data_IF_407275568419
#
_entry.id   IF_407275568419
#
_cell.length_a   1.000
_cell.length_b   1.000
_cell.length_c   1.000
_cell.angle_alpha   90.00
_cell.angle_beta   90.00
_cell.angle_gamma   90.00
#
_symmetry.space_group_name_H-M   'P 1'
#
loop_
_entity.id
_entity.type
_entity.pdbx_description
1 polymer ?
#
# COMPACT_ATOMS: atom_id res chain seq x y z
N UNK A 1 -2.22 -1.87 -13.04
CA UNK A 1 -3.48 -1.44 -13.18
C UNK A 1 -4.73 -1.73 -13.11
N UNK A 2 -5.16 -2.00 -12.01
CA UNK A 2 -6.50 -2.40 -11.46
C UNK A 2 -7.34 -1.73 -10.38
N UNK A 3 -6.76 -1.10 -9.29
CA UNK A 3 -7.40 -0.42 -8.43
C UNK A 3 -7.98 0.34 -7.72
N UNK A 4 -7.71 1.75 -9.18
CA UNK A 4 -8.74 3.20 -8.85
C UNK A 4 -10.01 3.17 -9.43
N UNK A 5 -10.55 1.58 -10.20
CA UNK A 5 -11.69 1.98 -11.00
C UNK A 5 -12.76 1.48 -9.72
N UNK A 6 -12.50 0.54 -8.79
CA UNK A 6 -13.27 0.32 -7.89
C UNK A 6 -14.23 1.31 -6.98
N UNK A 7 -13.79 2.25 -6.31
CA UNK A 7 -14.11 3.38 -5.48
C UNK A 7 -15.14 4.09 -5.84
N UNK A 8 -15.06 4.70 -7.12
CA UNK A 8 -16.16 5.56 -7.38
C UNK A 8 -17.59 4.82 -7.77
N UNK A 9 -16.95 3.53 -8.84
CA UNK A 9 -17.65 2.30 -8.91
C UNK A 9 -18.91 1.64 -7.89
N UNK A 10 -17.95 1.40 -6.46
CA UNK A 10 -18.61 1.17 -5.30
C UNK A 10 -19.28 1.80 -4.50
N UNK A 11 -19.13 3.22 -4.34
CA UNK A 11 -19.69 4.11 -3.82
C UNK A 11 -21.29 4.74 -4.40
N UNK A 12 -21.48 4.46 -5.69
CA UNK A 12 -22.56 4.24 -6.81
C UNK A 12 -23.12 3.59 -6.34
N UNK A 13 -22.67 1.75 -6.06
CA UNK A 13 -23.18 1.11 -5.63
C UNK A 13 -24.09 0.97 -4.30
N UNK A 14 -22.95 1.35 -3.37
CA UNK A 14 -23.62 1.57 -1.99
C UNK A 14 -24.70 2.65 -1.32
N UNK A 15 -24.54 3.85 -2.39
CA UNK A 15 -25.48 4.58 -2.24
C UNK A 15 -26.62 4.26 -2.80
N UNK A 16 -26.76 3.11 -3.65
CA UNK A 16 -28.20 2.62 -4.24
C UNK A 16 -29.17 1.27 -3.36
N UNK A 17 -28.25 0.67 -2.58
CA UNK A 17 -28.82 -0.62 -2.31
C UNK A 17 -28.94 -0.96 -0.63
N UNK A 18 -28.31 -0.55 0.30
CA UNK A 18 -28.22 -1.12 1.68
C UNK A 18 -28.57 0.10 2.92
N UNK A 19 -29.51 -0.55 3.46
CA UNK A 19 -29.88 -0.51 5.02
C UNK A 19 -28.36 0.26 5.79
N UNK A 20 -28.79 1.78 5.53
CA UNK A 20 -27.35 2.10 5.81
C UNK A 20 -26.21 2.27 7.23
N UNK A 21 -26.50 1.51 8.23
CA UNK A 21 -25.81 1.13 9.14
C UNK A 21 -24.83 -0.21 8.48
N UNK A 22 -25.02 -1.14 7.95
CA UNK A 22 -24.32 -2.18 7.13
C UNK A 22 -23.10 -1.60 5.76
N UNK A 23 -23.82 -0.71 5.39
CA UNK A 23 -22.95 0.41 4.30
C UNK A 23 -22.14 0.82 4.84
N UNK A 24 -22.43 1.49 6.40
CA UNK A 24 -21.51 2.62 6.77
C UNK A 24 -20.48 1.72 7.77
N UNK A 25 -20.23 0.72 7.92
CA UNK A 25 -20.02 -0.12 8.63
C UNK A 25 -18.67 -1.12 8.04
N UNK A 26 -19.70 -1.56 6.33
CA UNK A 26 -18.47 -2.17 5.69
C UNK A 26 -17.46 -0.63 5.18
N UNK A 27 -17.92 0.44 4.68
CA UNK A 27 -17.02 1.48 4.77
C UNK A 27 -15.86 1.90 5.07
N UNK A 28 -16.44 1.75 6.68
CA UNK A 28 -14.89 1.74 7.53
C UNK A 28 -14.51 0.63 7.69
N UNK A 29 -14.45 -0.65 7.37
CA UNK A 29 -14.01 -1.74 7.25
C UNK A 29 -12.73 -1.24 6.46
N UNK A 30 -13.28 -0.59 5.47
CA UNK A 30 -12.54 -0.31 3.51
C UNK A 30 -11.56 0.41 3.72
N UNK A 31 -12.06 1.37 4.45
CA UNK A 31 -11.49 2.50 4.64
C UNK A 31 -10.09 2.40 5.96
N UNK A 32 -10.42 1.55 6.75
CA UNK A 32 -9.47 1.11 7.76
C UNK A 32 -8.45 0.49 6.84
N UNK A 33 -8.56 -0.48 6.35
CA UNK A 33 -7.41 -1.70 5.20
C UNK A 33 -6.50 -0.36 4.03
N UNK A 34 -7.34 0.67 3.59
CA UNK A 34 -6.72 1.20 2.73
C UNK A 34 -5.63 2.26 2.88
N UNK A 35 -6.17 2.53 4.61
CA UNK A 35 -5.38 3.34 5.31
C UNK A 35 -4.07 2.67 6.03
N UNK A 36 -4.29 1.25 6.34
CA UNK A 36 -3.62 0.52 7.02
C UNK A 36 -2.58 0.37 5.70
N UNK A 37 -2.99 -0.44 4.66
CA UNK A 37 -2.16 -0.84 3.64
C UNK A 37 -0.84 0.27 2.82
N UNK A 38 -1.48 1.76 3.19
CA UNK A 38 -0.83 3.12 2.91
C UNK A 38 0.10 3.60 3.74
N UNK A 39 -0.24 3.25 5.08
CA UNK A 39 0.85 3.35 5.97
C UNK A 39 2.29 2.56 6.17
N UNK A 40 1.47 1.15 5.87
CA UNK A 40 2.45 -0.29 5.69
C UNK A 40 3.35 -0.06 4.20
N UNK A 41 2.95 0.49 3.36
CA UNK A 41 3.66 0.97 2.41
C UNK A 41 4.60 1.85 3.20
N UNK A 42 4.68 3.03 3.07
CA UNK A 42 5.17 4.00 3.52
C UNK A 42 6.58 3.50 4.31
N UNK A 43 6.01 2.68 5.58
CA UNK A 43 7.07 1.89 6.35
C UNK A 43 7.88 1.12 5.58
N UNK A 44 7.72 0.17 4.86
CA UNK A 44 7.87 -0.69 4.22
C UNK A 44 9.34 0.13 3.38
N UNK A 45 8.90 1.45 2.46
CA UNK A 45 9.41 2.49 1.62
C UNK A 45 11.03 2.46 2.55
N UNK A 46 10.90 3.34 4.19
CA UNK A 46 11.71 3.77 4.70
C UNK A 46 12.73 2.53 5.49
N UNK A 47 12.08 2.03 5.99
CA UNK A 47 12.87 0.67 6.06
C UNK A 47 13.98 -0.38 4.75
N UNK A 48 13.23 -0.24 3.74
CA UNK A 48 14.32 -0.54 2.62
C UNK A 48 15.60 0.70 1.99
N UNK A 49 14.97 1.78 2.24
CA UNK A 49 16.17 2.92 2.40
C UNK A 49 17.63 2.78 3.61
N UNK A 50 16.64 2.45 5.06
CA UNK A 50 17.42 2.03 6.18
C UNK A 50 18.45 0.91 5.43
N UNK A 51 18.00 0.09 4.97
CA UNK A 51 18.73 -1.44 5.03
C UNK A 51 19.54 -0.97 3.72
N UNK A 52 19.37 -0.32 2.52
CA UNK A 52 20.29 -0.23 1.79
C UNK A 52 21.34 0.95 2.11
N UNK A 53 21.21 1.99 2.83
CA UNK A 53 22.45 2.61 3.69
C UNK A 53 23.50 2.01 4.29
N UNK A 54 22.49 0.74 5.44
CA UNK A 54 23.67 -0.04 6.11
C UNK A 54 24.27 -1.02 4.89
N UNK A 55 23.76 -1.20 4.07
CA UNK A 55 24.59 -2.30 3.19
C UNK A 55 25.26 -1.85 2.44
N UNK A 56 25.72 -0.16 1.77
CA UNK A 56 25.75 0.46 1.37
C UNK A 56 27.36 1.00 2.57
N UNK A 57 27.36 1.28 3.59
CA UNK A 57 28.10 1.09 4.56
C UNK A 57 29.00 0.04 4.44
N UNK A 58 28.11 -1.23 4.73
CA UNK A 58 28.84 -2.24 4.76
C UNK A 58 30.00 -2.69 3.55
N UNK A 59 29.17 -2.35 2.34
CA UNK A 59 29.89 -2.86 0.81
C UNK A 59 29.33 -3.89 0.70
N UNK A 60 28.15 -4.70 1.29
CA UNK A 60 27.62 -5.44 1.20
C UNK A 60 26.71 -5.14 -0.43
N UNK A 61 26.93 -5.78 -1.68
CA UNK A 61 26.77 -5.42 -2.90
C UNK A 61 25.40 -6.40 -3.04
N UNK A 62 25.27 -7.55 -2.10
CA UNK A 62 24.35 -8.61 -2.17
C UNK A 62 23.39 -7.93 -1.86
N UNK A 63 23.44 -7.49 -0.21
CA UNK A 63 22.05 -6.90 0.13
C UNK A 63 21.37 -5.89 -0.35
N UNK A 64 22.62 -4.94 -0.81
CA UNK A 64 22.27 -3.31 -1.63
C UNK A 64 21.06 -4.50 -3.08
N UNK A 65 21.14 -5.09 -3.82
CA UNK A 65 20.63 -5.02 -5.12
C UNK A 65 19.73 -6.02 -4.96
N UNK A 66 19.61 -6.73 -3.34
CA UNK A 66 18.19 -7.22 -3.01
C UNK A 66 17.13 -6.19 -2.42
N UNK A 67 17.64 -5.54 -1.55
CA UNK A 67 17.23 -4.20 -1.42
C UNK A 67 16.34 -3.07 -2.30
N UNK A 68 17.33 -2.51 -3.20
CA UNK A 68 17.45 -1.55 -3.93
C UNK A 68 16.26 -2.21 -5.04
N UNK A 69 16.39 -3.68 -5.59
CA UNK A 69 15.16 -4.62 -6.26
C UNK A 69 13.87 -4.42 -5.35
N UNK A 70 14.05 -4.81 -4.31
CA UNK A 70 12.41 -4.37 -3.37
C UNK A 70 12.03 -3.53 -3.28
N UNK A 71 12.32 -2.15 -3.41
CA UNK A 71 12.05 -0.58 -3.13
C UNK A 71 11.81 -0.59 -4.83
N UNK A 72 12.69 -0.73 -5.61
CA UNK A 72 11.80 -0.75 -7.12
C UNK A 72 10.25 -1.13 -7.60
N UNK A 73 10.31 -2.53 -6.78
CA UNK A 73 9.31 -3.40 -7.12
C UNK A 73 7.73 -2.42 -6.48
N UNK A 74 8.03 -2.05 -5.36
CA UNK A 74 7.39 -1.30 -4.12
C UNK A 74 6.62 0.08 -4.86
N UNK A 75 7.85 1.12 -5.70
CA UNK A 75 7.72 2.13 -6.57
C UNK A 75 6.71 1.87 -7.61
N UNK A 76 6.94 0.52 -8.40
CA UNK A 76 6.35 0.49 -9.24
C UNK A 76 4.73 0.01 -9.23
N UNK A 77 4.06 0.24 -8.02
CA UNK A 77 2.99 0.16 -7.94
C UNK A 77 2.19 0.90 -8.08
N UNK A 78 2.87 2.06 -8.13
CA UNK A 78 1.70 3.45 -7.90
C UNK A 78 1.32 3.71 -9.53
#
# INVERSE_FOLDING_TARGET
>A
MESNYSYAEFLKVVGKNSSTRHAEKLLNEIYLDLFLKHIHREQIKERLLTLIDISLDGRDEQSFRLYAEKLAKADEKD
#
